data_IF_747163796175
#
_entry.id   IF_747163796175
#
_cell.length_a   1.000
_cell.length_b   1.000
_cell.length_c   1.000
_cell.angle_alpha   90.00
_cell.angle_beta   90.00
_cell.angle_gamma   90.00
#
_symmetry.space_group_name_H-M   'P 1'
#
loop_
_entity.id
_entity.type
_entity.pdbx_description
1 polymer ?
#
# COMPACT_ATOMS: atom_id res chain seq x y z
N UNK A 1 -18.21 7.79 -16.48
CA UNK A 1 -16.99 7.78 -14.99
C UNK A 1 -17.44 6.58 -14.89
N UNK A 2 -17.72 5.90 -14.24
CA UNK A 2 -18.32 4.39 -13.72
C UNK A 2 -17.38 3.28 -14.77
N UNK A 3 -17.78 2.96 -15.69
CA UNK A 3 -16.74 2.66 -16.72
C UNK A 3 -15.39 2.15 -16.85
N UNK A 4 -14.84 4.09 -16.38
CA UNK A 4 -13.51 3.61 -16.42
C UNK A 4 -13.23 3.42 -15.04
N UNK A 5 -13.20 3.09 -14.19
CA UNK A 5 -14.12 2.65 -12.53
C UNK A 5 -13.48 0.94 -12.94
N UNK A 6 -14.25 0.21 -13.74
CA UNK A 6 -14.31 -0.89 -14.10
C UNK A 6 -13.13 -1.12 -14.79
N UNK A 7 -13.15 -0.53 -15.66
CA UNK A 7 -11.22 -0.58 -16.68
C UNK A 7 -10.09 -0.64 -15.67
N UNK A 8 -10.34 0.40 -14.62
CA UNK A 8 -9.06 0.34 -13.91
C UNK A 8 -9.05 -0.97 -12.74
N UNK A 9 -10.02 -1.42 -12.18
CA UNK A 9 -9.71 -2.42 -11.57
C UNK A 9 -10.13 -4.04 -12.28
N UNK A 10 -10.19 -3.91 -13.60
CA UNK A 10 -9.70 -4.72 -14.23
C UNK A 10 -8.53 -5.12 -14.70
N UNK A 11 -7.83 -3.81 -15.08
CA UNK A 11 -6.10 -3.86 -15.39
C UNK A 11 -5.52 -4.13 -14.06
N UNK A 12 -5.72 -3.58 -12.91
CA UNK A 12 -5.20 -3.85 -11.40
C UNK A 12 -5.26 -5.10 -11.18
N UNK A 13 -6.10 -6.14 -11.66
CA UNK A 13 -6.19 -7.22 -11.75
C UNK A 13 -5.43 -8.49 -12.51
N UNK A 14 -5.82 -7.43 -13.59
CA UNK A 14 -5.27 -8.41 -15.08
C UNK A 14 -3.48 -8.12 -14.34
N UNK A 15 -2.99 -7.12 -13.99
CA UNK A 15 -1.47 -7.34 -13.82
C UNK A 15 -1.26 -7.28 -12.22
N UNK A 16 -1.86 -7.58 -11.63
CA UNK A 16 -1.48 -8.52 -10.42
C UNK A 16 -1.29 -9.88 -10.38
N UNK A 17 -2.29 -10.77 -11.17
CA UNK A 17 -2.24 -11.79 -11.85
C UNK A 17 -1.22 -12.18 -12.91
N UNK A 18 -1.00 -11.55 -13.60
CA UNK A 18 0.21 -11.75 -14.48
C UNK A 18 1.43 -11.47 -13.83
N UNK A 19 1.63 -10.61 -12.93
CA UNK A 19 2.90 -10.52 -11.97
C UNK A 19 3.04 -11.67 -11.58
N UNK A 20 2.13 -12.43 -10.47
CA UNK A 20 2.03 -14.02 -10.04
C UNK A 20 2.36 -14.59 -11.00
N UNK A 21 1.88 -14.97 -11.94
CA UNK A 21 1.85 -15.89 -13.31
C UNK A 21 3.47 -15.85 -13.79
N UNK A 22 3.86 -14.74 -14.27
CA UNK A 22 5.36 -14.64 -14.63
C UNK A 22 6.13 -14.83 -13.49
N UNK A 23 6.31 -14.00 -12.22
CA UNK A 23 7.01 -14.54 -10.89
C UNK A 23 6.86 -16.20 -10.77
N UNK A 24 5.83 -16.91 -10.66
CA UNK A 24 5.72 -18.22 -10.99
C UNK A 24 6.23 -19.02 -11.96
N UNK A 25 6.34 -18.41 -13.22
CA UNK A 25 6.83 -19.17 -14.59
C UNK A 25 8.20 -19.11 -14.88
N UNK A 26 8.89 -17.85 -14.19
CA UNK A 26 10.24 -17.69 -14.24
C UNK A 26 11.09 -17.70 -12.96
N UNK A 27 10.69 -17.50 -12.13
CA UNK A 27 10.92 -17.40 -10.80
C UNK A 27 10.77 -18.86 -9.66
N UNK A 28 9.78 -19.38 -10.27
CA UNK A 28 8.85 -20.96 -9.35
C UNK A 28 8.56 -20.55 -8.08
N UNK A 29 8.03 -19.32 -7.87
CA UNK A 29 8.15 -19.03 -6.45
C UNK A 29 6.99 -19.94 -5.69
N UNK A 30 6.89 -19.96 -4.55
CA UNK A 30 5.98 -20.74 -3.66
C UNK A 30 4.61 -20.16 -3.51
N UNK A 31 3.94 -21.02 -3.74
CA UNK A 31 2.33 -19.94 -3.61
C UNK A 31 2.01 -20.29 -2.11
N UNK A 32 2.61 -21.25 -1.07
CA UNK A 32 2.18 -20.93 -0.17
C UNK A 32 3.06 -19.89 0.67
N UNK A 33 4.29 -19.62 0.29
CA UNK A 33 4.79 -18.41 1.02
C UNK A 33 4.14 -17.25 0.53
N UNK A 34 3.52 -16.82 -0.94
CA UNK A 34 2.43 -15.90 -0.95
C UNK A 34 1.60 -16.34 -0.41
N UNK A 35 0.69 -16.88 -0.14
CA UNK A 35 -0.25 -16.86 0.58
C UNK A 35 0.32 -16.41 2.11
N UNK A 36 1.11 -16.71 2.67
CA UNK A 36 1.38 -16.64 3.86
C UNK A 36 1.64 -14.80 4.08
N UNK A 37 2.67 -14.16 2.93
CA UNK A 37 2.79 -12.74 2.59
C UNK A 37 1.20 -11.92 2.63
N UNK A 38 0.73 -13.07 2.04
CA UNK A 38 -0.70 -12.12 2.27
C UNK A 38 -1.79 -12.23 3.58
N UNK A 39 -1.44 -13.06 3.99
CA UNK A 39 -1.93 -13.32 5.41
C UNK A 39 -0.96 -12.47 6.06
N UNK A 40 -0.15 -12.26 6.44
CA UNK A 40 0.97 -11.33 7.26
C UNK A 40 0.41 -9.85 7.41
N UNK A 41 0.11 -9.27 5.99
CA UNK A 41 -0.26 -8.03 5.68
C UNK A 41 -1.47 -7.66 5.98
N UNK A 42 -2.71 -8.85 5.92
CA UNK A 42 -3.95 -8.40 6.28
C UNK A 42 -4.12 -8.98 7.88
N UNK A 43 -3.04 -9.53 8.84
CA UNK A 43 -2.82 -9.66 10.06
C UNK A 43 -2.20 -8.30 10.58
N UNK A 44 -1.13 -7.92 10.05
CA UNK A 44 -0.62 -6.81 11.12
C UNK A 44 -1.30 -5.56 10.67
N UNK A 45 -1.81 -5.19 9.27
CA UNK A 45 -2.29 -3.62 8.74
C UNK A 45 -3.51 -3.85 8.72
N UNK A 46 -4.27 -4.87 8.67
CA UNK A 46 -5.87 -4.91 8.66
C UNK A 46 -6.43 -5.17 10.11
N UNK A 47 -5.98 -5.83 11.09
CA UNK A 47 -6.30 -6.26 12.33
C UNK A 47 -5.01 -5.45 13.53
N UNK A 48 -4.01 -5.77 13.52
CA UNK A 48 -3.71 -5.13 14.75
C UNK A 48 -2.91 -3.85 14.70
N UNK A 49 -2.82 -3.00 13.38
CA UNK A 49 -2.40 -1.92 13.35
C UNK A 49 -4.09 -0.82 13.54
N UNK A 50 -5.10 -1.35 13.01
CA UNK A 50 -6.54 -1.18 12.94
C UNK A 50 -6.90 -0.65 14.54
N UNK A 51 -6.52 -2.02 15.36
CA UNK A 51 -7.04 -1.91 16.47
C UNK A 51 -5.84 -0.69 17.30
N UNK A 52 -4.90 -1.13 17.12
CA UNK A 52 -3.90 0.21 17.61
C UNK A 52 -5.02 1.74 17.62
N UNK A 53 -4.95 1.98 15.55
CA UNK A 53 -5.61 3.15 15.16
C UNK A 53 -6.99 3.20 16.28
N UNK A 54 -7.88 2.53 16.18
CA UNK A 54 -8.80 2.49 17.11
C UNK A 54 -8.69 3.27 18.61
N UNK A 55 -7.70 2.45 19.41
CA UNK A 55 -7.01 3.38 20.67
C UNK A 55 -6.24 4.56 20.55
N UNK A 56 -5.87 4.96 19.79
CA UNK A 56 -5.13 5.97 19.53
C UNK A 56 -5.82 7.17 18.89
N UNK A 57 -6.62 6.83 17.96
CA UNK A 57 -7.16 8.32 17.06
C UNK A 57 -8.62 8.74 17.35
N UNK A 58 -8.74 7.36 17.97
CA UNK A 58 -10.12 7.88 18.87
C UNK A 58 -11.60 8.07 17.43
N UNK A 59 -12.10 7.70 16.33
CA UNK A 59 -12.57 8.15 15.10
C UNK A 59 -13.88 7.97 15.52
N UNK A 60 -14.65 9.00 15.03
CA UNK A 60 -15.59 9.92 15.60
C UNK A 60 -17.14 8.92 14.93
N UNK A 61 -17.91 8.88 15.11
CA UNK A 61 -19.59 7.97 14.26
C UNK A 61 -19.35 8.89 12.81
N UNK A 62 -19.05 10.26 12.71
CA UNK A 62 -18.93 11.08 11.36
C UNK A 62 -17.81 10.47 10.63
N UNK A 63 -16.96 9.73 11.13
CA UNK A 63 -15.78 9.35 10.16
C UNK A 63 -14.16 10.57 10.67
N UNK A 64 -14.67 11.17 11.59
CA UNK A 64 -13.84 12.51 11.65
C UNK A 64 -12.94 11.72 12.69
N UNK A 65 -11.45 12.41 12.35
CA UNK A 65 -10.60 12.23 13.71
C UNK A 65 -9.94 13.23 14.17
N UNK A 66 -9.96 13.59 15.47
CA UNK A 66 -9.93 14.78 16.29
C UNK A 66 -8.25 15.18 16.07
N UNK A 67 -7.34 14.62 15.89
CA UNK A 67 -5.48 14.22 15.69
C UNK A 67 -5.68 15.01 14.39
N UNK A 68 -6.12 14.50 13.25
CA UNK A 68 -6.11 15.07 11.96
C UNK A 68 -6.13 16.32 11.99
N UNK A 69 -7.47 16.55 12.44
CA UNK A 69 -8.26 18.18 12.51
C UNK A 69 -7.33 18.95 13.50
N UNK A 70 -7.00 18.74 14.35
CA UNK A 70 -5.70 19.76 15.89
C UNK A 70 -4.61 19.55 15.35
N UNK A 71 -3.83 18.34 14.96
CA UNK A 71 -2.62 18.22 14.45
C UNK A 71 -2.08 17.56 13.75
N UNK A 72 -2.55 17.85 12.57
CA UNK A 72 -1.84 17.05 10.97
C UNK A 72 -0.71 16.42 11.31
N UNK A 73 0.47 17.50 11.33
CA UNK A 73 1.62 17.39 11.20
C UNK A 73 1.60 15.20 12.62
N UNK A 74 1.63 16.10 13.30
CA UNK A 74 1.23 14.55 14.26
C UNK A 74 0.44 13.13 13.93
N UNK A 75 -0.63 13.68 13.33
CA UNK A 75 -1.28 12.89 12.79
C UNK A 75 -0.34 11.49 11.40
N UNK A 76 0.31 12.66 10.91
CA UNK A 76 0.83 12.54 9.82
C UNK A 76 2.49 11.66 10.42
N UNK A 77 3.16 11.63 11.16
CA UNK A 77 4.26 11.21 12.11
C UNK A 77 3.54 9.90 12.28
N UNK A 78 2.51 9.71 13.19
CA UNK A 78 1.90 8.74 14.03
C UNK A 78 1.62 7.61 12.94
N UNK A 79 0.98 8.32 11.86
CA UNK A 79 0.66 7.03 10.61
C UNK A 79 1.94 6.29 9.73
N UNK A 80 2.82 6.91 9.04
CA UNK A 80 3.87 6.47 9.02
C UNK A 80 4.68 6.05 9.93
N UNK A 81 4.74 6.29 11.06
CA UNK A 81 5.69 5.12 12.06
C UNK A 81 4.64 3.93 12.17
N UNK A 82 3.55 3.94 11.99
CA UNK A 82 2.47 2.76 12.72
C UNK A 82 2.47 2.09 11.08
N UNK A 83 1.88 2.47 10.14
CA UNK A 83 2.93 1.28 9.11
C UNK A 83 3.55 1.08 8.99
N UNK A 84 4.70 1.78 9.05
CA UNK A 84 6.15 0.99 9.10
C UNK A 84 6.19 -0.13 9.97
N UNK A 85 6.02 0.34 11.16
CA UNK A 85 6.06 -0.93 12.45
C UNK A 85 5.49 -2.18 11.91
N UNK A 86 3.97 -1.81 11.86
CA UNK A 86 3.64 -3.04 11.86
C UNK A 86 3.72 -4.17 10.56
N UNK A 87 3.80 -3.46 9.45
CA UNK A 87 4.13 -4.03 8.10
C UNK A 87 5.56 -4.68 7.94
N UNK A 88 6.88 -3.74 8.32
CA UNK A 88 8.45 -4.55 8.12
C UNK A 88 8.30 -5.56 9.73
N UNK A 89 7.91 -5.34 10.50
CA UNK A 89 7.68 -6.55 11.51
C UNK A 89 7.03 -7.31 11.25
N UNK A 90 5.82 -7.39 10.90
CA UNK A 90 5.46 -8.41 10.57
C UNK A 90 6.57 -9.32 9.17
N UNK A 91 7.23 -8.50 8.56
CA UNK A 91 7.88 -9.36 6.99
C UNK A 91 9.52 -9.90 8.03
N UNK A 92 9.97 -9.16 8.90
CA UNK A 92 10.74 -9.48 10.16
C UNK A 92 10.06 -11.26 10.82
N UNK A 93 9.39 -10.98 11.49
CA UNK A 93 8.21 -12.21 11.74
C UNK A 93 8.72 -13.24 11.31
N UNK A 94 8.22 -13.28 9.72
CA UNK A 94 8.11 -14.20 8.87
C UNK A 94 9.22 -14.58 8.13
N UNK A 95 10.19 -13.81 7.88
CA UNK A 95 11.56 -14.50 7.21
C UNK A 95 11.99 -14.97 8.38
N UNK A 96 12.46 -14.71 10.03
CA UNK A 96 13.27 -15.61 10.73
C UNK A 96 12.05 -16.46 11.43
N UNK A 97 11.17 -16.65 11.43
CA UNK A 97 10.17 -17.88 11.28
C UNK A 97 10.81 -19.26 9.78
N UNK A 98 10.78 -18.33 8.89
CA UNK A 98 11.03 -19.14 7.68
C UNK A 98 12.64 -19.46 7.83
N UNK A 99 13.79 -18.97 8.42
CA UNK A 99 14.74 -19.40 8.26
C UNK A 99 15.12 -20.01 9.06
N UNK A 100 14.44 -20.35 10.73
CA UNK A 100 14.40 -21.61 11.26
C UNK A 100 14.36 -22.91 10.85
N UNK A 101 12.83 -22.94 9.33
CA UNK A 101 12.28 -24.29 8.96
C UNK A 101 13.50 -24.48 7.83
N UNK A 102 14.59 -23.78 7.18
CA UNK A 102 14.89 -23.78 6.01
C UNK A 102 15.89 -22.52 5.73
N UNK A 103 16.69 -22.68 5.00
CA UNK A 103 17.45 -21.72 4.44
C UNK A 103 16.76 -20.56 3.11
N UNK A 104 16.76 -19.49 3.67
CA UNK A 104 15.91 -18.60 2.58
C UNK A 104 16.49 -18.21 1.50
N UNK A 105 15.54 -18.35 0.34
CA UNK A 105 16.28 -17.86 -0.88
C UNK A 105 15.48 -16.90 -1.73
N UNK A 106 15.94 -16.15 -2.05
CA UNK A 106 15.16 -14.90 -3.27
C UNK A 106 14.26 -15.07 -3.78
N UNK A 107 13.66 -16.40 -4.10
CA UNK A 107 12.66 -16.50 -4.74
C UNK A 107 11.12 -15.98 -3.38
N UNK A 108 11.74 -16.79 -2.26
CA UNK A 108 10.35 -16.29 -1.36
C UNK A 108 10.53 -14.99 -0.66
N UNK A 109 11.20 -14.06 -1.29
CA UNK A 109 11.16 -12.48 -1.18
C UNK A 109 10.40 -12.01 -2.00
N UNK A 110 10.45 -12.46 -3.45
CA UNK A 110 9.47 -12.48 -4.18
C UNK A 110 8.28 -12.66 -3.94
N UNK A 111 8.16 -14.01 -3.76
CA UNK A 111 6.74 -14.58 -3.20
C UNK A 111 5.76 -13.74 -2.18
N UNK A 112 6.74 -13.79 -1.08
CA UNK A 112 6.06 -13.17 0.35
C UNK A 112 5.64 -11.72 -0.08
N UNK A 113 6.79 -10.68 -0.79
CA UNK A 113 5.99 -9.34 -1.39
C UNK A 113 5.29 -9.53 -2.27
N UNK A 114 4.87 -10.43 -3.06
CA UNK A 114 3.71 -10.14 -4.07
C UNK A 114 2.73 -10.90 -3.37
N UNK A 115 2.44 -11.66 -2.21
CA UNK A 115 1.58 -12.07 -1.93
C UNK A 115 0.94 -10.37 -0.60
N UNK A 116 1.82 -10.43 0.24
CA UNK A 116 1.63 -8.66 0.85
C UNK A 116 1.34 -7.44 0.15
N UNK A 117 1.97 -7.10 -1.05
CA UNK A 117 1.60 -5.75 -1.29
C UNK A 117 0.60 -6.36 -2.69
N UNK A 118 0.39 -7.35 -2.64
CA UNK A 118 -1.01 -8.39 -3.79
C UNK A 118 -2.29 -8.26 -2.91
N UNK A 119 -2.44 -8.46 -1.82
CA UNK A 119 -3.47 -8.29 -0.96
C UNK A 119 -3.62 -6.40 -0.70
N UNK A 120 -2.89 -6.23 -0.35
CA UNK A 120 -2.75 -4.14 -0.03
C UNK A 120 -3.85 -3.89 -1.33
N UNK A 121 -3.03 -4.03 -2.55
CA UNK A 121 -3.20 -3.72 -3.27
C UNK A 121 -4.95 -4.04 -4.06
N UNK A 122 -5.50 -5.72 -3.61
CA UNK A 122 -6.61 -5.78 -3.89
C UNK A 122 -7.42 -4.95 -2.68
N UNK A 123 -6.94 -4.76 -0.91
CA UNK A 123 -7.97 -4.51 -0.39
C UNK A 123 -7.77 -2.89 -0.22
N UNK A 124 -7.38 -2.59 -0.42
CA UNK A 124 -7.07 -0.87 -0.45
C UNK A 124 -7.68 -0.19 -2.05
N UNK A 125 -6.51 -0.51 -2.84
CA UNK A 125 -7.06 -0.50 -4.31
C UNK A 125 -8.39 -0.87 -4.82
N UNK A 126 -9.06 -2.45 -4.48
CA UNK A 126 -10.00 -2.65 -5.18
C UNK A 126 -11.62 -2.01 -4.39
N UNK A 127 -11.40 -1.76 -2.91
CA UNK A 127 -12.38 -1.37 -2.17
C UNK A 127 -12.72 0.08 -2.25
N UNK A 128 -11.50 0.92 -2.80
CA UNK A 128 -11.72 2.19 -3.15
C UNK A 128 -12.10 2.43 -3.99
N UNK A 129 -11.98 1.54 -5.18
CA UNK A 129 -12.46 2.10 -6.44
C UNK A 129 -14.15 1.77 -6.41
N UNK A 130 -14.67 0.33 -6.13
CA UNK A 130 -15.42 0.08 -4.84
C UNK A 130 -16.85 1.43 -4.57
N UNK A 131 -15.82 1.59 -3.78
CA UNK A 131 -16.27 2.34 -2.57
C UNK A 131 -17.19 3.81 -3.64
N UNK A 132 -15.72 4.52 -4.49
CA UNK A 132 -15.77 5.50 -5.67
C UNK A 132 -16.98 4.91 -6.85
N UNK A 133 -17.32 3.76 -6.93
CA UNK A 133 -18.29 3.40 -8.10
C UNK A 133 -19.87 3.42 -7.27
N UNK A 134 -19.62 3.12 -6.11
CA UNK A 134 -21.01 3.19 -5.43
C UNK A 134 -21.56 4.40 -5.57
N UNK A 135 -20.65 5.20 -5.01
CA UNK A 135 -20.82 6.72 -4.58
C UNK A 135 -21.43 7.50 -6.11
N UNK A 136 -20.49 7.35 -6.87
CA UNK A 136 -20.83 7.87 -8.28
C UNK A 136 -22.18 7.69 -9.04
N UNK A 137 -22.41 6.01 -8.72
CA UNK A 137 -23.55 5.64 -9.06
C UNK A 137 -24.87 5.79 -8.80
N UNK A 138 -24.64 6.20 -7.21
CA UNK A 138 -25.91 6.70 -5.87
C UNK A 138 -25.85 8.45 -6.52
N UNK A 139 -24.90 8.88 -6.84
CA UNK A 139 -24.75 10.55 -7.26
C UNK A 139 -25.50 10.64 -8.53
N UNK A 140 -25.12 9.84 -10.11
CA UNK A 140 -26.05 9.95 -10.99
C UNK A 140 -27.66 9.66 -10.94
N UNK A 141 -27.46 9.03 -9.95
CA UNK A 141 -29.06 8.19 -9.87
C UNK A 141 -29.72 9.13 -8.67
N UNK A 142 -28.96 10.33 -8.13
CA UNK A 142 -29.90 11.07 -7.24
C UNK A 142 -30.80 9.73 -6.16
N UNK A 143 -30.14 8.64 -5.66
CA UNK A 143 -30.09 8.11 -4.78
C UNK A 143 -30.98 8.59 -3.40
N UNK A 144 -31.94 8.63 -2.76
CA UNK A 144 -31.87 9.49 -1.38
C UNK A 144 -31.07 9.56 0.10
N UNK A 145 -30.86 7.85 -0.58
CA UNK A 145 -30.29 7.56 1.17
C UNK A 145 -29.01 7.94 1.03
N UNK A 146 -28.08 7.66 -0.16
CA UNK A 146 -26.56 8.23 -0.02
C UNK A 146 -26.37 9.49 -0.06
N UNK A 147 -27.17 10.07 -0.71
CA UNK A 147 -26.93 11.61 -1.11
C UNK A 147 -27.50 12.35 0.46
N UNK A 148 -28.21 12.04 1.42
CA UNK A 148 -28.28 12.27 2.88
C UNK A 148 -27.01 11.86 3.04
N UNK A 149 -26.25 10.70 2.79
CA UNK A 149 -24.74 11.23 3.43
C UNK A 149 -23.47 11.60 3.13
N UNK A 150 -23.71 12.33 2.07
CA UNK A 150 -22.66 13.06 1.74
C UNK A 150 -22.76 14.49 1.95
N UNK A 151 -21.79 15.04 2.61
CA UNK A 151 -21.43 16.59 2.97
C UNK A 151 -21.56 17.37 1.31
N UNK A 152 -21.75 18.21 1.17
CA UNK A 152 -21.39 19.11 -0.10
C UNK A 152 -19.99 19.32 -0.68
N UNK A 153 -18.97 19.40 0.51
CA UNK A 153 -17.85 18.98 0.12
C UNK A 153 -17.40 17.90 -0.32
N UNK A 154 -18.16 16.63 -0.18
CA UNK A 154 -17.97 15.34 -1.08
C UNK A 154 -18.58 15.39 -2.16
N UNK A 155 -19.68 15.91 -2.18
CA UNK A 155 -20.61 16.17 -3.31
C UNK A 155 -19.91 16.84 -4.70
N UNK A 156 -19.16 17.75 -4.18
CA UNK A 156 -18.21 18.87 -4.92
C UNK A 156 -16.98 18.15 -5.67
N UNK A 157 -16.14 17.52 -5.11
CA UNK A 157 -15.33 16.67 -4.74
C UNK A 157 -15.73 15.41 -5.66
N UNK A 158 -16.84 15.07 -5.88
CA UNK A 158 -17.13 14.07 -6.77
C UNK A 158 -17.52 14.27 -8.11
N UNK A 159 -18.38 15.28 -7.97
CA UNK A 159 -18.49 15.93 -9.47
C UNK A 159 -17.40 16.76 -10.60
N UNK A 160 -16.45 16.96 -9.84
CA UNK A 160 -15.03 17.50 -10.29
C UNK A 160 -14.15 16.56 -10.54
N UNK A 161 -14.11 15.16 -10.25
CA UNK A 161 -13.34 14.19 -10.44
C UNK A 161 -13.23 14.16 -12.17
N UNK A 162 -11.90 13.92 -12.26
CA UNK A 162 -11.79 13.81 -13.82
C UNK A 162 -11.78 12.21 -13.87
N UNK A 163 -12.07 11.66 -15.42
CA UNK A 163 -11.47 10.21 -15.79
C UNK A 163 -9.76 10.08 -15.72
N UNK A 164 -8.99 11.16 -16.00
CA UNK A 164 -7.98 10.55 -15.71
C UNK A 164 -7.36 10.41 -14.33
N UNK A 165 -7.87 10.64 -13.56
CA UNK A 165 -7.46 10.70 -12.00
C UNK A 165 -8.12 9.21 -11.55
N UNK A 166 -8.94 8.61 -11.86
CA UNK A 166 -9.18 8.15 -11.78
C UNK A 166 -8.59 6.45 -12.10
N UNK A 167 -7.72 6.47 -13.15
CA UNK A 167 -6.57 5.94 -13.49
C UNK A 167 -5.03 6.54 -12.64
N UNK A 168 -4.91 7.44 -12.67
CA UNK A 168 -4.14 7.87 -11.66
C UNK A 168 -4.23 7.06 -9.87
N UNK A 169 -5.58 6.26 -9.64
CA UNK A 169 -5.82 6.05 -8.46
C UNK A 169 -5.16 4.18 -8.64
N UNK A 170 -5.28 4.14 -9.77
CA UNK A 170 -4.85 2.77 -10.32
C UNK A 170 -3.16 2.57 -10.64
N UNK A 171 -3.04 3.46 -10.93
CA UNK A 171 -1.39 3.39 -11.00
C UNK A 171 -0.20 3.69 -9.87
N UNK A 172 -0.78 4.23 -8.91
CA UNK A 172 -0.58 4.68 -7.11
C UNK A 172 -0.58 3.07 -6.69
N UNK A 173 -1.51 2.22 -6.53
CA UNK A 173 -1.47 1.29 -6.09
C UNK A 173 -0.55 -0.18 -6.86
N UNK A 174 -0.46 0.14 -8.31
CA UNK A 174 0.93 -0.13 -9.44
C UNK A 174 2.48 -0.16 -8.53
N UNK A 175 2.74 1.36 -8.27
CA UNK A 175 3.90 2.15 -7.57
C UNK A 175 3.87 1.19 -6.02
N UNK A 176 2.96 1.26 -5.07
CA UNK A 176 2.56 0.96 -4.11
C UNK A 176 3.25 -0.58 -4.21
N UNK A 177 2.66 -1.79 -4.89
CA UNK A 177 3.36 -2.87 -5.39
C UNK A 177 4.53 -3.27 -5.64
N UNK A 178 5.16 -2.38 -6.07
CA UNK A 178 6.38 -2.16 -6.86
C UNK A 178 7.24 -2.11 -5.57
N UNK A 179 6.62 -1.14 -5.15
CA UNK A 179 7.66 -0.48 -3.51
C UNK A 179 7.70 -1.68 -2.33
N UNK A 180 6.16 -2.57 -2.31
CA UNK A 180 6.14 -3.43 -1.22
C UNK A 180 7.17 -4.91 -1.87
N UNK A 181 7.51 -4.86 -2.56
CA UNK A 181 8.64 -5.86 -3.26
C UNK A 181 10.16 -5.37 -2.70
N UNK A 182 10.45 -4.03 -2.88
CA UNK A 182 11.42 -3.51 -2.35
C UNK A 182 11.82 -3.67 -1.07
N UNK A 183 10.89 -3.04 -0.35
CA UNK A 183 11.14 -3.49 1.12
C UNK A 183 11.07 -4.52 1.32
N UNK A 184 10.13 -5.89 1.03
CA UNK A 184 10.75 -7.08 1.42
C UNK A 184 12.12 -7.50 0.85
N UNK A 185 12.54 -7.15 0.06
CA UNK A 185 14.04 -7.40 -0.39
C UNK A 185 15.18 -7.39 0.67
N UNK A 186 14.67 -5.84 1.46
CA UNK A 186 15.42 -5.22 2.47
C UNK A 186 15.19 -6.36 3.48
N UNK A 187 14.21 -6.34 3.98
CA UNK A 187 14.02 -6.89 5.23
C UNK A 187 14.36 -8.62 4.96
N UNK A 188 13.99 -8.82 3.88
CA UNK A 188 14.65 -10.34 3.32
C UNK A 188 16.48 -10.39 3.83
N UNK A 189 17.26 -9.53 3.21
CA UNK A 189 18.77 -9.33 3.44
C UNK A 189 18.99 -9.08 4.61
N UNK A 190 18.14 -8.20 5.50
CA UNK A 190 18.00 -8.02 6.91
C UNK A 190 18.41 -9.32 7.53
N UNK A 191 17.56 -10.32 7.66
CA UNK A 191 17.20 -11.84 8.44
C UNK A 191 18.63 -12.37 7.42
N UNK A 192 18.63 -12.56 6.30
CA UNK A 192 19.69 -13.21 5.91
C UNK A 192 21.36 -12.92 5.87
N UNK A 193 21.55 -11.76 6.04
CA UNK A 193 22.82 -11.43 6.32
C UNK A 193 23.32 -10.90 8.13
N UNK A 194 21.83 -11.21 8.52
CA UNK A 194 21.98 -10.38 9.97
C UNK A 194 22.57 -9.24 10.30
N UNK A 195 22.12 -8.14 9.51
CA UNK A 195 22.54 -7.06 9.51
C UNK A 195 21.22 -6.00 9.39
N UNK A 196 20.65 -5.37 10.80
CA UNK A 196 19.83 -4.68 11.76
C UNK A 196 19.90 -3.28 10.67
N UNK A 197 21.12 -2.59 10.06
CA UNK A 197 21.39 -1.35 9.63
C UNK A 197 19.80 -1.63 8.60
N UNK A 198 19.82 -2.94 7.86
CA UNK A 198 18.88 -3.32 6.92
C UNK A 198 17.20 -3.38 6.92
N UNK A 199 17.01 -4.33 8.13
CA UNK A 199 16.03 -3.57 8.63
C UNK A 199 14.90 -1.84 9.28
N UNK A 200 16.38 -1.20 9.30
CA UNK A 200 16.13 -0.34 9.91
C UNK A 200 15.90 0.60 9.00
N UNK A 201 16.46 0.59 7.62
CA UNK A 201 16.58 1.01 6.41
C UNK A 201 14.98 0.81 5.83
N UNK A 202 14.56 -0.21 5.85
CA UNK A 202 13.41 -1.00 5.34
C UNK A 202 12.21 0.31 5.99
N UNK A 203 12.01 -0.06 7.52
CA UNK A 203 11.16 1.31 8.01
C UNK A 203 11.35 2.57 8.11
N UNK A 204 12.70 3.36 7.32
CA UNK A 204 12.76 4.41 7.12
C UNK A 204 12.17 4.59 5.28
N UNK A 205 12.33 3.67 4.63
CA UNK A 205 11.90 3.63 3.44
C UNK A 205 10.20 3.90 3.10
N UNK A 206 9.99 3.35 3.73
CA UNK A 206 8.40 2.82 4.52
C UNK A 206 7.73 4.20 4.80
N UNK A 207 8.12 4.91 5.41
CA UNK A 207 7.76 5.98 6.16
C UNK A 207 8.16 6.81 4.88
N UNK A 208 9.27 6.73 4.31
CA UNK A 208 9.49 7.91 3.36
C UNK A 208 8.38 7.95 1.89
N UNK A 209 8.07 6.42 1.69
CA UNK A 209 7.17 6.32 0.28
C UNK A 209 5.99 6.83 0.98
N UNK A 210 5.47 6.85 2.05
CA UNK A 210 4.06 6.64 2.50
C UNK A 210 3.92 8.50 2.76
N UNK A 211 5.05 9.12 3.22
CA UNK A 211 4.85 10.41 3.26
C UNK A 211 4.24 11.67 1.86
N UNK A 212 4.42 11.22 0.70
CA UNK A 212 3.44 12.02 -0.29
C UNK A 212 2.14 11.83 -0.42
N UNK A 213 1.35 10.65 -0.35
CA UNK A 213 0.50 10.24 0.18
C UNK A 213 -0.68 10.62 1.32
N UNK A 214 0.21 11.21 2.83
CA UNK A 214 0.12 11.45 3.79
C UNK A 214 -0.13 13.00 4.02
N UNK A 215 0.81 13.44 3.09
CA UNK A 215 1.01 14.82 3.19
C UNK A 215 -0.46 15.61 1.76
N UNK A 216 -0.79 14.65 0.91
CA UNK A 216 -2.08 14.80 -0.13
C UNK A 216 -3.40 14.52 1.33
N UNK A 217 -3.21 13.63 2.14
CA UNK A 217 -4.52 13.21 2.77
C UNK A 217 -4.41 14.75 3.49
N UNK A 218 -3.78 15.16 4.14
CA UNK A 218 -3.73 16.28 5.40
C UNK A 218 -4.40 17.53 4.31
N UNK A 219 -4.37 17.03 2.94
CA UNK A 219 -4.68 18.67 2.00
C UNK A 219 -3.10 19.66 2.03
N UNK A 220 -2.25 19.25 2.38
CA UNK A 220 -0.54 19.92 2.20
C UNK A 220 -0.28 19.79 0.76
N UNK A 221 -0.42 18.69 0.12
CA UNK A 221 -0.01 18.19 -1.60
C UNK A 221 -1.27 18.18 -1.89
N UNK A 222 -1.61 18.74 -2.65
CA UNK A 222 -2.90 19.37 -3.49
C UNK A 222 -3.38 18.64 -4.81
N UNK A 223 -1.87 18.53 -5.68
CA UNK A 223 -1.66 18.05 -7.06
C UNK A 223 -1.69 16.39 -6.80
N UNK A 224 -2.41 15.60 -7.47
CA UNK A 224 -2.31 14.11 -7.60
C UNK A 224 -1.32 13.66 -8.37
N UNK A 225 -1.32 14.39 -9.62
CA UNK A 225 0.04 14.44 -10.36
C UNK A 225 1.68 14.52 -9.60
N UNK A 226 1.34 15.59 -8.73
CA UNK A 226 3.10 15.50 -8.04
C UNK A 226 2.97 14.36 -6.93
N UNK A 227 2.42 13.59 -6.68
CA UNK A 227 2.00 12.46 -5.28
C UNK A 227 2.95 11.65 -6.49
N UNK A 228 2.03 11.17 -7.68
CA UNK A 228 2.39 9.73 -8.50
C UNK A 228 3.92 10.18 -9.05
N UNK A 229 4.11 11.37 -8.98
CA UNK A 229 5.75 11.48 -9.97
C UNK A 229 6.73 11.42 -8.70
N UNK A 230 6.37 12.06 -7.51
CA UNK A 230 7.06 12.03 -6.50
C UNK A 230 7.42 10.04 -6.08
N UNK A 231 6.42 9.38 -5.87
CA UNK A 231 6.20 8.11 -5.93
C UNK A 231 7.00 7.22 -6.95
N UNK A 232 6.92 7.46 -8.12
CA UNK A 232 7.35 7.16 -9.56
C UNK A 232 8.75 7.08 -9.15
N UNK A 233 9.30 8.03 -8.59
CA UNK A 233 10.74 8.81 -8.21
C UNK A 233 11.83 8.27 -7.42
N UNK A 234 10.81 7.93 -6.33
CA UNK A 234 11.00 7.50 -5.05
C UNK A 234 11.37 5.69 -5.49
N UNK A 235 10.10 5.17 -6.11
CA UNK A 235 10.42 3.67 -6.77
C UNK A 235 11.47 3.77 -7.35
N UNK A 236 11.98 4.17 -8.23
CA UNK A 236 13.34 4.11 -9.30
C UNK A 236 14.73 4.07 -8.66
N UNK A 237 14.42 5.26 -7.37
CA UNK A 237 15.82 5.73 -6.73
C UNK A 237 16.12 4.53 -5.80
N UNK A 238 14.67 4.05 -5.06
CA UNK A 238 15.18 2.92 -4.03
C UNK A 238 15.46 1.50 -4.64
N UNK A 239 14.71 1.20 -6.04
CA UNK A 239 14.98 0.55 -6.87
C UNK A 239 16.53 0.21 -7.40
N UNK A 240 17.21 1.39 -8.36
CA UNK A 240 18.60 1.48 -8.05
C UNK A 240 19.24 1.24 -6.97
N UNK A 241 19.21 1.87 -5.76
CA UNK A 241 20.23 1.80 -4.41
C UNK A 241 20.07 0.16 -4.02
N UNK A 242 18.55 -0.08 -4.14
CA UNK A 242 18.61 -1.75 -4.14
C UNK A 242 19.40 -2.61 -4.84
N UNK A 243 19.67 -2.51 -6.10
CA UNK A 243 20.31 -2.95 -7.14
C UNK A 243 21.64 -3.06 -6.75
N UNK A 244 22.43 -1.79 -6.47
CA UNK A 244 23.69 -1.63 -6.08
C UNK A 244 24.37 -2.29 -4.99
N UNK A 245 23.13 -2.09 -3.88
CA UNK A 245 23.45 -2.96 -2.55
C UNK A 245 23.60 -4.37 -2.24
N UNK A 246 22.60 -5.18 -3.18
CA UNK A 246 22.31 -6.23 -2.95
C UNK A 246 22.64 -7.14 -4.12
N UNK A 247 22.87 -6.66 -5.69
CA UNK A 247 23.38 -7.04 -6.58
C UNK A 247 24.88 -6.94 -7.54
N UNK A 248 25.35 -6.54 -6.54
CA UNK A 248 26.92 -6.42 -6.62
C UNK A 248 27.37 -7.68 -6.62
N UNK A 249 28.21 -8.11 -8.09
CA UNK A 249 28.42 -9.60 -7.73
C UNK A 249 29.90 -9.33 -6.50
N UNK A 250 29.77 -10.14 -5.70
CA UNK A 250 30.70 -10.58 -5.32
C UNK A 250 32.35 -11.46 -5.86
#
# INVERSE_FOLDING_TARGET
MTIHIIITMVLLLAFLIGSIWYAKKKYQINLAVLGLGAVAFFVSSQILEKLVHILVLHPQKDGSIALLQDNPLLYIIYGLAMAALFEETARLVFFKWLEKKRSLEKADALAYGLGHGGLELVFLGLTSLINLYIVLSAVQTQNPQVMQLLSENMLKTIQSLSVWQIYLLGFERILALGFQLLLTVWVYQAVRQKKWTYLLAAYGLHAFFDLAPSLAQVGWLTSPVLVEVILALELVLVAYGTKAIFCKKS
#
